data_IF_605295769047
#
_entry.id   IF_605295769047
#
_cell.length_a   1.000
_cell.length_b   1.000
_cell.length_c   1.000
_cell.angle_alpha   90.00
_cell.angle_beta   90.00
_cell.angle_gamma   90.00
#
_symmetry.space_group_name_H-M   'P 1'
#
loop_
_entity.id
_entity.type
_entity.pdbx_description
1 polymer ?
#
# COMPACT_ATOMS: atom_id res chain seq x y z
N UNK A 1 52.79 -29.09 -14.19
CA UNK A 1 52.34 -28.50 -12.71
C UNK A 1 51.48 -27.36 -12.84
N UNK A 2 50.45 -27.75 -14.19
CA UNK A 2 49.34 -26.91 -14.42
C UNK A 2 47.44 -27.57 -14.05
N UNK A 3 47.64 -28.44 -13.93
CA UNK A 3 46.57 -29.35 -13.77
C UNK A 3 45.80 -29.14 -12.64
N UNK A 4 46.45 -28.65 -11.59
CA UNK A 4 45.90 -28.80 -10.10
C UNK A 4 44.65 -27.38 -9.86
N UNK A 5 45.13 -26.51 -10.64
CA UNK A 5 44.35 -25.36 -10.63
C UNK A 5 43.18 -25.36 -11.04
N UNK A 6 42.53 -26.24 -12.28
CA UNK A 6 41.79 -26.20 -13.45
C UNK A 6 40.63 -26.99 -12.61
N UNK A 7 40.75 -27.70 -11.90
CA UNK A 7 39.80 -28.87 -11.46
C UNK A 7 39.32 -28.03 -10.03
N UNK A 8 39.84 -26.48 -9.11
CA UNK A 8 39.10 -26.19 -8.15
C UNK A 8 38.35 -25.07 -8.44
N UNK A 9 38.35 -24.33 -9.70
CA UNK A 9 37.11 -23.00 -9.94
C UNK A 9 36.40 -23.88 -10.82
N UNK A 10 36.06 -25.36 -11.28
CA UNK A 10 35.24 -25.64 -12.09
C UNK A 10 33.97 -26.20 -11.15
N UNK A 11 34.54 -26.89 -10.18
CA UNK A 11 34.01 -27.64 -9.27
C UNK A 11 33.10 -26.91 -8.06
N UNK A 12 33.79 -25.89 -7.70
CA UNK A 12 32.77 -24.61 -7.26
C UNK A 12 31.91 -23.64 -7.74
N UNK A 13 32.08 -23.70 -9.24
CA UNK A 13 31.08 -23.48 -9.86
C UNK A 13 29.41 -24.11 -9.99
N UNK A 14 30.23 -25.35 -9.85
CA UNK A 14 29.11 -26.51 -10.07
C UNK A 14 28.39 -26.48 -9.29
N UNK A 15 28.93 -26.73 -7.64
CA UNK A 15 28.04 -26.56 -6.76
C UNK A 15 27.32 -25.46 -6.24
N UNK A 16 27.65 -24.00 -6.67
CA UNK A 16 27.03 -23.05 -6.55
C UNK A 16 25.50 -23.06 -7.82
N UNK A 17 25.59 -23.58 -9.34
CA UNK A 17 24.46 -23.87 -10.20
C UNK A 17 23.41 -24.59 -10.05
N UNK A 18 23.69 -26.06 -8.79
CA UNK A 18 22.70 -26.88 -8.47
C UNK A 18 22.56 -26.42 -7.29
N UNK A 19 22.44 -25.73 -6.76
CA UNK A 19 22.16 -25.38 -4.93
C UNK A 19 21.16 -24.36 -5.42
N UNK A 20 21.22 -23.04 -6.48
CA UNK A 20 20.52 -22.01 -7.17
C UNK A 20 19.34 -23.02 -7.90
N UNK A 21 19.52 -24.20 -8.34
CA UNK A 21 18.17 -24.67 -9.08
C UNK A 21 17.06 -25.60 -7.98
N UNK A 22 17.63 -26.30 -7.49
CA UNK A 22 16.66 -26.76 -6.34
C UNK A 22 16.26 -25.85 -5.21
N UNK A 23 16.52 -25.14 -4.79
CA UNK A 23 16.14 -23.36 -3.99
C UNK A 23 14.80 -23.16 -5.13
N UNK A 24 15.25 -22.91 -6.47
CA UNK A 24 14.05 -22.28 -7.23
C UNK A 24 12.50 -23.23 -7.12
N UNK A 25 12.51 -23.87 -7.16
CA UNK A 25 10.54 -24.94 -6.80
C UNK A 25 10.17 -24.30 -6.07
N UNK A 26 10.96 -24.53 -4.69
CA UNK A 26 10.42 -24.11 -3.48
C UNK A 26 9.64 -22.35 -3.12
N UNK A 27 10.80 -21.95 -3.27
CA UNK A 27 10.72 -20.90 -2.71
C UNK A 27 9.87 -19.64 -3.67
N UNK A 28 9.69 -20.18 -5.18
CA UNK A 28 8.63 -19.42 -5.48
C UNK A 28 6.85 -19.62 -5.49
N UNK A 29 7.04 -21.00 -4.70
CA UNK A 29 6.14 -21.46 -3.98
C UNK A 29 5.47 -20.95 -2.56
N UNK A 30 6.11 -20.71 -1.92
CA UNK A 30 6.72 -20.28 -0.47
C UNK A 30 6.12 -18.75 -0.58
N UNK A 31 6.81 -18.03 -1.16
CA UNK A 31 6.85 -16.65 -1.96
C UNK A 31 5.02 -16.06 -2.15
N UNK A 32 4.41 -17.47 -3.33
CA UNK A 32 2.86 -17.22 -3.83
C UNK A 32 2.36 -16.79 -2.49
N UNK A 33 2.47 -18.17 -1.70
CA UNK A 33 1.72 -18.87 -0.24
C UNK A 33 1.62 -17.32 1.05
N UNK A 34 2.89 -16.58 1.10
CA UNK A 34 3.31 -15.38 2.03
C UNK A 34 2.40 -14.31 1.75
N UNK A 35 2.38 -14.42 0.08
CA UNK A 35 1.80 -12.87 -0.06
C UNK A 35 0.13 -13.79 -0.49
N UNK A 36 -0.08 -14.33 -0.51
CA UNK A 36 -1.55 -15.00 -0.75
C UNK A 36 -2.76 -14.71 0.73
N UNK A 37 -1.54 -15.48 1.48
CA UNK A 37 -1.85 -14.79 2.91
C UNK A 37 -1.84 -13.65 3.92
N UNK A 38 -0.81 -12.91 2.97
CA UNK A 38 -1.21 -11.54 3.62
C UNK A 38 -2.69 -11.00 2.54
N UNK A 39 -2.83 -11.10 0.80
CA UNK A 39 -4.09 -10.87 0.51
C UNK A 39 -5.22 -11.05 1.50
N UNK A 40 -5.14 -12.38 1.39
CA UNK A 40 -6.66 -12.82 1.89
C UNK A 40 -6.77 -11.56 3.80
N UNK A 41 -6.10 -11.98 4.56
CA UNK A 41 -5.96 -10.62 5.52
C UNK A 41 -6.35 -9.80 5.25
N UNK A 42 -5.82 -8.64 4.02
CA UNK A 42 -6.20 -7.53 3.95
C UNK A 42 -7.76 -7.72 3.03
N UNK A 43 -7.79 -8.59 2.69
CA UNK A 43 -9.24 -8.72 1.69
C UNK A 43 -10.77 -8.38 2.95
N UNK A 44 -9.97 -9.45 4.01
CA UNK A 44 -10.87 -9.70 5.35
C UNK A 44 -11.40 -8.34 6.02
N UNK A 45 -10.58 -7.66 5.89
CA UNK A 45 -10.37 -6.28 6.69
C UNK A 45 -11.47 -5.55 5.76
N UNK A 46 -10.98 -5.40 4.54
CA UNK A 46 -11.62 -4.84 3.53
C UNK A 46 -13.51 -5.17 3.47
N UNK A 47 -13.40 -6.51 3.55
CA UNK A 47 -15.06 -6.80 3.21
C UNK A 47 -15.57 -6.43 4.48
N UNK A 48 -14.93 -6.00 5.89
CA UNK A 48 -15.73 -6.13 7.14
C UNK A 48 -15.78 -4.41 6.75
N UNK A 49 -15.09 -3.22 6.31
CA UNK A 49 -15.10 -1.80 6.29
C UNK A 49 -16.51 -1.75 5.02
N UNK A 50 -16.67 -3.20 4.21
CA UNK A 50 -17.86 -3.06 3.42
C UNK A 50 -19.32 -2.79 4.13
N UNK A 51 -18.41 -3.98 5.04
CA UNK A 51 -20.11 -4.69 5.04
C UNK A 51 -20.70 -3.43 6.22
N UNK A 52 -19.56 -2.98 6.86
CA UNK A 52 -19.87 -1.69 8.02
C UNK A 52 -20.69 -0.51 6.86
N UNK A 53 -20.24 -0.14 6.12
CA UNK A 53 -20.33 1.00 5.06
C UNK A 53 -21.69 0.49 4.59
N UNK A 54 -22.15 -0.36 4.16
CA UNK A 54 -23.21 -1.08 3.47
C UNK A 54 -24.21 -0.58 4.74
N UNK A 55 -23.92 -0.93 5.95
CA UNK A 55 -24.71 -1.18 7.20
C UNK A 55 -25.14 0.41 7.58
N UNK A 56 -24.26 1.33 7.22
CA UNK A 56 -24.25 2.89 7.62
C UNK A 56 -25.25 3.31 6.33
N UNK A 57 -25.19 2.76 5.61
CA UNK A 57 -25.84 3.45 3.83
C UNK A 57 -27.37 2.98 4.10
N UNK A 58 -27.67 1.74 4.49
CA UNK A 58 -29.33 1.30 4.33
C UNK A 58 -29.93 2.15 5.88
N UNK A 59 -28.99 2.10 6.97
CA UNK A 59 -29.66 3.29 8.21
C UNK A 59 -29.99 4.78 7.72
N UNK A 60 -28.66 5.24 7.63
CA UNK A 60 -28.23 6.57 7.43
C UNK A 60 -28.96 7.40 5.85
N UNK A 61 -29.58 6.48 4.78
CA UNK A 61 -30.42 7.17 4.18
C UNK A 61 -31.16 8.49 4.43
N UNK A 62 -32.12 8.00 5.42
CA UNK A 62 -33.10 9.04 6.42
C UNK A 62 -32.53 10.06 6.56
N UNK A 63 -31.11 9.71 7.02
CA UNK A 63 -30.76 10.73 8.30
C UNK A 63 -30.03 12.43 7.35
N UNK A 64 -29.47 11.28 5.45
CA UNK A 64 -28.72 12.81 4.73
C UNK A 64 -30.24 13.74 4.61
N UNK A 65 -30.34 14.94 5.46
CA UNK A 65 -31.36 16.03 5.53
C UNK A 65 -29.94 17.22 5.62
N UNK A 66 -30.62 18.00 4.25
CA UNK A 66 -29.56 19.31 4.52
C UNK A 66 -29.95 20.17 5.97
N UNK A 67 -31.16 20.35 6.70
CA UNK A 67 -30.86 20.15 8.18
C UNK A 67 -29.96 19.49 8.98
N UNK A 68 -29.81 18.59 8.38
CA UNK A 68 -28.59 17.71 9.28
C UNK A 68 -27.34 18.22 9.04
N UNK A 69 -27.02 18.89 7.65
CA UNK A 69 -25.66 19.26 7.47
C UNK A 69 -25.54 21.01 8.59
N UNK A 70 -26.94 21.36 8.60
CA UNK A 70 -26.90 22.86 8.89
C UNK A 70 -27.49 22.81 10.85
N UNK A 71 -28.31 21.85 11.23
CA UNK A 71 -28.18 22.01 12.46
C UNK A 71 -27.30 21.90 13.63
N UNK A 72 -27.43 22.64 14.70
CA UNK A 72 -25.96 22.13 15.51
C UNK A 72 -26.83 21.42 16.66
N UNK A 73 -25.94 20.63 17.23
CA UNK A 73 -26.05 19.43 17.60
C UNK A 73 -26.81 19.44 18.91
N UNK A 74 -27.54 18.66 19.73
CA UNK A 74 -28.50 18.68 20.75
C UNK A 74 -28.59 17.51 21.30
N UNK A 75 -28.54 17.29 22.53
CA UNK A 75 -28.37 16.32 23.22
C UNK A 75 -27.59 15.50 22.93
N UNK A 76 -26.40 15.62 23.14
CA UNK A 76 -25.15 14.23 23.38
C UNK A 76 -25.15 13.79 21.88
N UNK A 77 -24.97 14.39 20.85
CA UNK A 77 -25.22 13.77 19.45
C UNK A 77 -25.92 12.53 19.12
N UNK A 78 -27.28 12.90 19.96
CA UNK A 78 -28.39 11.32 19.88
C UNK A 78 -28.65 12.15 18.66
N UNK A 79 -29.08 13.80 18.63
CA UNK A 79 -29.99 14.45 17.80
C UNK A 79 -29.56 16.14 17.28
N UNK A 80 -29.35 15.96 16.11
CA UNK A 80 -29.22 16.96 15.32
C UNK A 80 -27.67 17.05 14.83
N UNK A 81 -27.31 17.98 13.56
CA UNK A 81 -26.50 17.86 12.91
C UNK A 81 -24.71 17.78 13.03
N UNK A 82 -24.16 18.16 11.47
CA UNK A 82 -22.57 17.93 11.59
C UNK A 82 -21.84 18.84 11.63
N UNK A 83 -22.19 20.12 11.19
CA UNK A 83 -21.78 21.03 10.87
C UNK A 83 -20.75 21.80 11.90
N UNK A 84 -20.98 21.62 13.08
CA UNK A 84 -19.39 22.14 13.61
C UNK A 84 -18.43 21.00 13.76
N UNK A 85 -18.98 19.86 13.36
CA UNK A 85 -17.56 18.62 12.71
C UNK A 85 -17.39 19.08 11.32
N UNK A 86 -17.99 19.46 10.71
CA UNK A 86 -17.45 20.42 9.37
C UNK A 86 -16.72 21.27 9.53
N UNK A 87 -17.20 22.52 10.31
CA UNK A 87 -16.40 24.27 10.62
C UNK A 87 -15.30 23.69 11.10
N UNK A 88 -15.07 22.75 12.31
CA UNK A 88 -14.03 22.11 12.62
C UNK A 88 -12.81 21.70 11.83
N UNK A 89 -13.15 20.65 10.91
CA UNK A 89 -12.06 19.49 10.02
C UNK A 89 -11.73 21.13 9.64
N UNK A 90 -12.58 22.31 8.66
CA UNK A 90 -12.33 23.43 7.87
C UNK A 90 -11.12 24.02 8.81
N UNK A 91 -11.59 24.37 9.55
CA UNK A 91 -10.41 25.32 10.75
C UNK A 91 -9.07 24.39 10.83
N UNK A 92 -9.33 23.39 11.40
CA UNK A 92 -8.13 22.53 11.59
C UNK A 92 -7.32 22.45 10.44
N UNK A 93 -7.42 22.56 9.22
CA UNK A 93 -6.93 22.16 7.96
C UNK A 93 -6.42 23.51 7.74
N UNK A 94 -6.92 24.56 7.21
CA UNK A 94 -6.85 25.94 7.48
C UNK A 94 -5.64 26.08 8.08
N UNK A 95 -5.68 26.00 9.56
CA UNK A 95 -4.55 26.57 10.84
C UNK A 95 -3.46 25.21 10.76
N UNK A 96 -3.69 24.16 10.22
CA UNK A 96 -2.40 23.42 9.94
C UNK A 96 -1.76 23.63 8.50
N UNK A 97 -1.88 24.22 7.58
CA UNK A 97 -1.71 24.44 5.88
C UNK A 97 -1.25 26.03 6.30
N UNK A 98 -1.38 27.10 7.22
CA UNK A 98 -1.04 27.78 7.28
C UNK A 98 0.09 28.11 8.23
N UNK A 99 0.66 27.11 8.93
CA UNK A 99 1.70 26.84 9.92
C UNK A 99 3.00 25.70 9.24
N UNK A 100 2.32 24.72 8.51
CA UNK A 100 2.80 23.26 7.51
C UNK A 100 3.12 24.03 6.04
N UNK A 101 2.38 24.78 5.67
CA UNK A 101 3.64 25.54 4.27
C UNK A 101 4.38 26.28 4.53
N UNK A 102 4.67 27.64 5.16
CA UNK A 102 5.55 28.53 5.53
C UNK A 102 6.93 27.22 5.97
N UNK A 103 6.70 26.63 7.10
CA UNK A 103 7.69 25.94 7.89
C UNK A 103 7.99 24.76 6.41
N UNK A 104 7.47 24.39 5.38
CA UNK A 104 7.45 23.01 4.55
C UNK A 104 8.42 23.88 3.34
N UNK A 105 8.04 24.92 3.02
CA UNK A 105 8.84 25.67 2.16
C UNK A 105 10.17 26.05 2.19
N UNK A 106 10.26 26.49 3.49
CA UNK A 106 11.69 26.78 4.22
C UNK A 106 12.57 25.53 4.43
N UNK A 107 12.17 24.79 4.48
CA UNK A 107 12.72 23.38 4.67
C UNK A 107 12.82 22.76 3.21
N UNK A 108 12.25 22.83 2.37
CA UNK A 108 12.46 22.31 0.78
C UNK A 108 13.82 23.81 0.32
N UNK A 109 13.48 25.27 0.56
CA UNK A 109 14.26 25.78 0.00
C UNK A 109 15.74 25.65 0.50
N UNK A 110 16.20 25.70 2.22
CA UNK A 110 17.13 25.34 2.61
C UNK A 110 17.65 23.97 2.19
N UNK A 111 17.14 22.50 1.64
CA UNK A 111 17.49 21.62 1.18
C UNK A 111 17.94 21.68 -0.51
N UNK A 112 17.38 22.20 -1.26
CA UNK A 112 17.40 22.11 -2.39
C UNK A 112 18.81 23.40 -2.44
N UNK A 113 19.01 24.63 -1.86
CA UNK A 113 20.18 25.74 -2.11
C UNK A 113 20.91 25.44 -0.89
N UNK A 114 21.26 25.11 -0.27
CA UNK A 114 22.23 24.59 1.12
C UNK A 114 22.51 23.79 1.74
N UNK A 115 21.83 21.75 1.29
CA UNK A 115 22.19 20.79 1.27
C UNK A 115 23.72 20.34 0.73
N UNK A 116 24.57 20.47 1.49
CA UNK A 116 25.70 19.97 1.04
C UNK A 116 25.15 18.35 1.17
N UNK A 117 26.44 17.24 0.76
CA UNK A 117 26.84 15.68 1.15
C UNK A 117 26.98 15.77 2.53
N UNK A 118 25.78 16.12 3.40
CA UNK A 118 25.74 15.65 4.96
C UNK A 118 24.74 14.61 5.36
N UNK A 119 25.06 14.39 6.34
CA UNK A 119 24.23 13.04 6.82
C UNK A 119 22.93 13.48 7.38
N UNK A 120 22.68 14.80 7.80
CA UNK A 120 21.54 15.80 8.02
C UNK A 120 20.35 15.22 6.50
N UNK A 121 21.20 15.98 5.51
CA UNK A 121 20.33 15.50 4.27
C UNK A 121 19.76 14.19 3.90
N UNK A 122 20.82 13.60 4.14
CA UNK A 122 20.47 11.85 4.19
C UNK A 122 19.06 11.35 4.54
N UNK A 123 19.17 11.46 5.74
CA UNK A 123 18.40 11.37 7.01
C UNK A 123 16.80 11.71 6.59
N UNK A 124 16.65 13.56 6.06
CA UNK A 124 15.85 14.11 5.81
C UNK A 124 15.02 13.22 4.29
N UNK A 125 16.01 12.89 3.55
CA UNK A 125 15.92 12.38 2.34
C UNK A 125 14.81 11.03 2.84
N UNK A 126 15.55 9.75 3.63
CA UNK A 126 15.29 8.81 3.98
C UNK A 126 13.74 9.04 4.64
N UNK A 127 13.75 9.64 5.59
CA UNK A 127 11.96 9.91 5.81
C UNK A 127 11.15 10.41 5.25
N UNK A 128 11.30 11.38 4.64
CA UNK A 128 10.49 11.54 2.68
C UNK A 128 10.58 10.62 2.36
N UNK A 129 11.30 9.80 1.92
CA UNK A 129 10.96 8.08 0.81
C UNK A 129 9.92 6.90 1.69
N UNK A 130 10.26 7.57 3.14
CA UNK A 130 9.20 6.27 4.08
C UNK A 130 8.15 6.92 4.32
N UNK A 131 7.97 8.38 4.43
CA UNK A 131 6.40 9.13 4.21
C UNK A 131 5.78 8.46 2.78
N UNK A 132 6.35 8.80 1.84
CA UNK A 132 6.05 8.54 0.51
C UNK A 132 6.18 6.65 0.27
N UNK A 133 6.32 6.09 1.12
CA UNK A 133 5.68 4.45 1.12
C UNK A 133 4.67 3.95 0.95
N UNK A 134 4.04 4.87 1.78
CA UNK A 134 2.00 4.65 2.10
C UNK A 134 1.52 4.62 0.40
N UNK A 135 1.77 6.00 -0.06
CA UNK A 135 1.67 6.49 -1.14
C UNK A 135 1.27 4.88 -2.24
N UNK A 136 2.87 4.40 -2.42
CA UNK A 136 2.77 3.74 -3.57
C UNK A 136 1.89 2.80 -3.15
N UNK A 137 1.66 2.37 -2.02
CA UNK A 137 0.47 1.36 -1.27
C UNK A 137 -0.50 1.64 -1.60
N UNK A 138 -1.33 2.50 -1.76
CA UNK A 138 -2.51 2.78 -2.75
C UNK A 138 -2.56 2.52 -3.78
N UNK A 139 -1.23 3.12 -4.49
CA UNK A 139 -1.63 2.97 -6.14
C UNK A 139 -1.44 1.23 -6.49
N UNK A 140 -0.10 0.47 -5.97
CA UNK A 140 -0.25 -0.85 -6.28
C UNK A 140 -1.36 -1.51 -6.03
N UNK A 141 -2.56 -1.38 -5.15
CA UNK A 141 -3.14 -1.88 -4.19
C UNK A 141 -4.39 -2.01 -5.31
N UNK A 142 -4.65 -1.05 -6.02
CA UNK A 142 -6.10 -1.21 -7.32
C UNK A 142 -5.89 -1.99 -8.32
N UNK A 143 -4.64 -2.18 -8.75
CA UNK A 143 -3.86 -3.09 -9.61
C UNK A 143 -3.74 -4.47 -9.37
N UNK A 144 -3.13 -4.65 -8.54
CA UNK A 144 -3.23 -6.20 -7.65
C UNK A 144 -5.02 -6.58 -7.52
N UNK A 145 -6.03 -6.31 -6.93
CA UNK A 145 -6.88 -6.26 -6.89
C UNK A 145 -8.07 -7.06 -8.57
N UNK A 146 -7.71 -5.70 -9.59
CA UNK A 146 -8.16 -6.07 -10.65
C UNK A 146 -7.22 -7.10 -11.32
N UNK A 147 -5.77 -7.65 -11.27
CA UNK A 147 -5.85 -8.80 -11.56
C UNK A 147 -5.74 -9.90 -10.95
N UNK A 148 -6.15 -9.87 -9.99
CA UNK A 148 -6.67 -11.05 -8.94
C UNK A 148 -8.07 -11.83 -9.72
N UNK A 149 -9.01 -11.10 -10.12
CA UNK A 149 -10.37 -10.98 -9.97
C UNK A 149 -10.25 -11.53 -12.04
N UNK A 150 -9.40 -11.26 -12.50
CA UNK A 150 -9.15 -11.67 -13.98
C UNK A 150 -8.18 -12.91 -14.21
N UNK A 151 -7.34 -13.12 -13.00
CA UNK A 151 -6.38 -14.29 -12.91
C UNK A 151 -7.05 -15.36 -12.47
N UNK A 152 -8.02 -15.34 -11.62
CA UNK A 152 -8.58 -16.35 -11.41
C UNK A 152 -10.01 -17.31 -12.33
N UNK A 153 -10.57 -15.99 -13.11
CA UNK A 153 -11.49 -16.54 -14.26
C UNK A 153 -10.66 -16.57 -15.81
N UNK A 154 -9.30 -16.69 -15.25
CA UNK A 154 -8.57 -16.66 -16.89
C UNK A 154 -7.70 -18.35 -16.79
N UNK A 155 -7.22 -18.64 -15.35
CA UNK A 155 -6.66 -19.55 -14.90
C UNK A 155 -7.96 -20.92 -14.55
N UNK A 156 -9.17 -20.53 -15.11
CA UNK A 156 -10.50 -21.53 -14.93
C UNK A 156 -10.62 -21.66 -16.83
N UNK A 157 -10.71 -20.42 -17.39
CA UNK A 157 -10.62 -20.59 -18.69
C UNK A 157 -9.30 -20.99 -19.94
N UNK A 158 -8.71 -21.25 -19.53
CA UNK A 158 -7.17 -21.34 -20.01
C UNK A 158 -6.56 -22.77 -19.85
N UNK A 159 -7.00 -23.40 -18.54
CA UNK A 159 -6.64 -24.50 -18.18
C UNK A 159 -6.55 -26.16 -19.28
N UNK A 160 -7.74 -25.42 -20.19
CA UNK A 160 -7.99 -27.03 -21.12
C UNK A 160 -7.57 -26.18 -22.33
N UNK A 161 -6.83 -25.21 -22.21
CA UNK A 161 -6.55 -25.06 -23.86
C UNK A 161 -4.76 -24.85 -23.97
N UNK A 162 -4.35 -25.36 -22.65
CA UNK A 162 -2.73 -25.37 -22.62
C UNK A 162 -2.63 -26.48 -22.38
N UNK A 163 -2.82 -27.82 -22.34
CA UNK A 163 -3.26 -29.18 -22.39
C UNK A 163 -3.15 -29.90 -23.66
N UNK A 164 -3.78 -28.96 -24.76
CA UNK A 164 -3.53 -29.70 -26.37
C UNK A 164 -3.00 -28.67 -26.91
N UNK A 165 -1.77 -28.70 -26.52
CA UNK A 165 -0.60 -27.88 -27.31
C UNK A 165 0.73 -28.25 -26.67
N UNK A 166 0.93 -29.56 -26.17
CA UNK A 166 1.39 -30.49 -25.84
C UNK A 166 1.61 -32.21 -25.81
#
# INVERSE_FOLDING_TARGET
>A
MELSTKVNENDHKSLRVQGGLSMELNARTSEKIAFSLLTLSAMTVAGFVVVILAYIIYNGYSAISIEFLTEMPRMRMTQGGIYPAIAGTVYLILGSMAVALPVGIMAAIYLNEYAGENRTTWLIEMAINNLQGLHLSYSGFSDSHFSLSTSGLVLLCCRPALLSLF
#
